data_IF_516873231894
#
_entry.id   IF_516873231894
#
_cell.length_a   1.000
_cell.length_b   1.000
_cell.length_c   1.000
_cell.angle_alpha   90.00
_cell.angle_beta   90.00
_cell.angle_gamma   90.00
#
_symmetry.space_group_name_H-M   'P 1'
#
loop_
_entity.id
_entity.type
_entity.pdbx_description
1 polymer ?
#
# COMPACT_ATOMS: atom_id res chain seq x y z
N UNK A 1 -17.53 -21.70 -2.89
CA UNK A 1 -17.34 -20.94 -1.42
C UNK A 1 -16.64 -21.77 -0.67
N UNK A 2 -16.03 -20.75 0.55
CA UNK A 2 -15.08 -21.13 1.61
C UNK A 2 -16.50 -21.54 2.74
N UNK A 3 -16.43 -22.30 3.38
CA UNK A 3 -17.24 -22.27 4.91
C UNK A 3 -16.60 -21.32 6.03
N UNK A 4 -15.03 -21.16 6.19
CA UNK A 4 -13.90 -20.93 6.94
C UNK A 4 -12.97 -20.31 6.82
N UNK A 5 -12.97 -19.21 7.18
CA UNK A 5 -11.48 -18.47 6.36
C UNK A 5 -10.58 -17.92 7.97
N UNK A 6 -9.22 -17.83 7.74
CA UNK A 6 -8.33 -17.21 8.60
C UNK A 6 -7.63 -16.15 8.48
N UNK A 7 -7.72 -15.38 8.93
CA UNK A 7 -7.04 -13.61 8.52
C UNK A 7 -5.62 -13.75 9.56
N UNK A 8 -4.92 -13.78 8.73
CA UNK A 8 -3.25 -13.46 9.18
C UNK A 8 -2.88 -12.04 9.11
N UNK A 9 -3.69 -11.27 9.95
CA UNK A 9 -2.59 -9.95 9.91
C UNK A 9 -3.94 -9.65 11.03
N UNK A 10 -3.97 -8.27 11.63
CA UNK A 10 -4.63 -7.46 12.82
C UNK A 10 -4.68 -6.27 12.13
N UNK A 11 -5.56 -5.28 13.28
CA UNK A 11 -5.71 -3.77 13.39
C UNK A 11 -7.21 -4.20 12.47
N UNK A 12 -7.04 -2.50 11.58
CA UNK A 12 -8.56 -2.24 10.86
C UNK A 12 -8.76 -3.47 10.01
N UNK A 13 -7.56 -3.83 8.94
CA UNK A 13 -8.24 -4.55 8.02
C UNK A 13 -8.20 -6.40 8.28
N UNK A 14 -7.90 -6.79 9.70
CA UNK A 14 -8.59 -7.87 9.97
C UNK A 14 -9.91 -7.53 10.07
N UNK A 15 -10.90 -6.46 10.31
CA UNK A 15 -11.67 -6.27 11.53
C UNK A 15 -12.66 -5.95 10.07
N UNK A 16 -12.06 -5.54 9.10
CA UNK A 16 -12.71 -5.16 7.56
C UNK A 16 -12.38 -6.50 6.47
N UNK A 17 -11.88 -7.57 6.55
CA UNK A 17 -11.89 -9.08 6.32
C UNK A 17 -12.76 -9.95 7.17
N UNK A 18 -12.93 -10.04 8.20
CA UNK A 18 -14.16 -10.54 8.98
C UNK A 18 -15.13 -9.64 8.71
N UNK A 19 -15.39 -8.81 8.33
CA UNK A 19 -16.99 -7.93 8.01
C UNK A 19 -17.65 -8.62 6.70
N UNK A 20 -16.18 -8.79 5.83
CA UNK A 20 -16.53 -9.49 3.96
C UNK A 20 -17.02 -10.97 4.60
N UNK A 21 -16.04 -11.31 5.00
CA UNK A 21 -16.43 -12.97 5.89
C UNK A 21 -18.05 -13.25 6.20
N UNK A 22 -18.61 -12.37 7.04
CA UNK A 22 -20.08 -12.32 7.88
C UNK A 22 -20.43 -11.84 6.45
N UNK A 23 -20.92 -11.14 5.81
CA UNK A 23 -21.61 -10.52 5.01
C UNK A 23 -21.55 -11.45 3.55
N UNK A 24 -20.56 -12.52 3.24
CA UNK A 24 -20.35 -13.91 2.50
C UNK A 24 -21.07 -15.19 3.20
N UNK A 25 -21.22 -14.98 4.61
CA UNK A 25 -21.85 -16.19 5.04
C UNK A 25 -20.53 -17.04 5.84
N UNK A 26 -19.66 -16.56 5.55
CA UNK A 26 -18.30 -17.50 5.91
C UNK A 26 -17.88 -17.19 7.03
N UNK A 27 -17.17 -18.25 8.20
CA UNK A 27 -16.76 -18.22 9.79
C UNK A 27 -15.51 -17.54 9.02
N UNK A 28 -15.23 -16.68 10.38
CA UNK A 28 -14.06 -15.80 10.54
C UNK A 28 -13.22 -16.13 11.59
N UNK A 29 -11.67 -16.43 11.76
CA UNK A 29 -10.67 -16.92 12.12
C UNK A 29 -9.46 -16.02 11.76
N UNK A 30 -9.93 -15.37 14.05
CA UNK A 30 -8.82 -14.63 13.52
C UNK A 30 -7.06 -15.02 14.25
N UNK A 31 -6.56 -14.57 14.12
CA UNK A 31 -5.48 -14.70 14.51
C UNK A 31 -4.82 -13.96 15.72
N UNK A 32 -4.29 -14.33 16.88
CA UNK A 32 -3.56 -12.66 17.55
C UNK A 32 -1.99 -13.10 18.56
N UNK A 33 -1.53 -12.03 18.31
CA UNK A 33 -0.13 -12.04 19.35
C UNK A 33 -0.54 -11.84 20.87
N UNK A 34 0.05 -12.19 21.99
CA UNK A 34 -0.19 -12.31 23.13
C UNK A 34 -0.87 -10.28 23.69
N UNK A 35 -0.10 -9.39 23.08
CA UNK A 35 -0.71 -8.29 23.07
C UNK A 35 -1.74 -8.19 22.51
N UNK A 36 -1.97 -8.50 21.66
CA UNK A 36 -3.38 -8.02 20.85
C UNK A 36 -4.59 -8.94 21.37
N UNK A 37 -4.68 -9.64 22.40
CA UNK A 37 -5.68 -10.55 23.55
C UNK A 37 -7.11 -9.63 23.45
N UNK A 38 -7.06 -8.61 23.66
CA UNK A 38 -8.11 -7.87 23.47
C UNK A 38 -8.43 -6.68 22.35
N UNK A 39 -7.67 -7.13 21.21
CA UNK A 39 -8.16 -6.43 20.38
C UNK A 39 -9.25 -6.60 19.46
N UNK A 40 -10.03 -5.50 18.71
CA UNK A 40 -11.49 -5.46 18.40
C UNK A 40 -10.99 -6.79 17.54
N UNK A 41 -10.07 -7.21 16.10
CA UNK A 41 -10.73 -7.90 15.15
C UNK A 41 -11.14 -9.85 16.36
N UNK A 42 -10.04 -9.65 17.34
CA UNK A 42 -10.48 -10.63 18.02
C UNK A 42 -11.67 -10.70 18.51
N UNK A 43 -12.35 -9.91 18.95
CA UNK A 43 -13.79 -9.93 19.73
C UNK A 43 -14.48 -10.07 18.63
N UNK A 44 -14.24 -9.35 16.95
CA UNK A 44 -15.30 -10.19 16.18
C UNK A 44 -15.04 -11.08 15.60
N UNK A 45 -14.59 -11.78 15.68
CA UNK A 45 -14.32 -13.13 15.02
C UNK A 45 -15.08 -14.22 15.40
N UNK A 46 -15.49 -15.25 14.61
CA UNK A 46 -16.62 -16.55 15.14
C UNK A 46 -15.25 -17.27 15.89
N UNK A 47 -14.16 -17.25 15.43
CA UNK A 47 -12.77 -18.11 16.60
C UNK A 47 -11.76 -17.20 16.74
N UNK A 48 -11.02 -17.13 17.63
CA UNK A 48 -9.49 -16.58 17.62
C UNK A 48 -8.59 -17.63 18.28
N UNK A 49 -7.08 -17.47 17.74
CA UNK A 49 -6.12 -18.50 18.11
C UNK A 49 -4.75 -17.45 18.44
N UNK A 50 -4.32 -17.72 19.48
CA UNK A 50 -3.29 -16.64 19.73
C UNK A 50 -2.02 -17.54 19.19
N UNK A 51 -0.95 -16.90 18.22
CA UNK A 51 -0.35 -17.45 17.68
C UNK A 51 1.33 -16.82 18.21
N UNK A 52 1.23 -16.45 19.17
CA UNK A 52 2.74 -16.14 19.73
C UNK A 52 2.70 -15.33 21.32
N UNK A 53 4.02 -14.94 21.18
CA UNK A 53 4.35 -13.89 21.76
C UNK A 53 3.95 -12.24 21.16
N UNK A 54 4.05 -10.76 21.85
CA UNK A 54 4.00 -9.89 21.28
C UNK A 54 4.54 -9.37 19.91
N UNK A 55 5.74 -9.79 20.07
CA UNK A 55 6.74 -9.28 18.30
C UNK A 55 6.52 -10.01 17.62
N UNK A 56 6.51 -9.29 16.02
CA UNK A 56 5.91 -9.32 15.00
C UNK A 56 6.70 -10.66 14.67
N UNK A 57 8.14 -10.72 14.93
CA UNK A 57 8.49 -12.00 14.16
C UNK A 57 8.55 -13.80 15.18
N UNK A 58 7.57 -13.77 15.73
CA UNK A 58 7.33 -14.51 16.92
C UNK A 58 5.94 -14.71 16.90
N UNK A 59 5.28 -14.37 15.77
CA UNK A 59 3.78 -14.24 15.63
C UNK A 59 2.91 -14.23 14.97
N UNK A 60 2.97 -12.92 13.86
CA UNK A 60 2.40 -12.35 13.04
C UNK A 60 3.43 -13.31 11.79
N UNK A 61 4.68 -13.03 11.86
CA UNK A 61 5.41 -13.59 10.78
C UNK A 61 5.99 -14.89 10.81
N UNK A 62 5.70 -15.35 11.86
CA UNK A 62 5.90 -17.20 12.15
C UNK A 62 4.74 -17.58 11.61
N UNK A 63 5.23 -18.33 10.01
CA UNK A 63 4.34 -19.21 9.74
C UNK A 63 3.83 -20.18 9.63
N UNK A 64 4.69 -20.83 10.31
CA UNK A 64 4.10 -22.35 11.34
C UNK A 64 3.31 -22.35 12.17
N UNK A 65 3.10 -20.87 13.06
CA UNK A 65 1.96 -20.97 14.25
C UNK A 65 1.10 -20.25 13.25
N UNK A 66 0.83 -19.96 12.05
CA UNK A 66 -0.54 -19.02 11.36
C UNK A 66 -1.01 -20.83 10.36
N UNK A 67 0.11 -21.67 10.26
CA UNK A 67 -0.63 -22.89 9.64
C UNK A 67 -0.99 -23.95 10.42
N UNK A 68 -0.79 -24.11 11.55
CA UNK A 68 -0.99 -24.94 12.71
C UNK A 68 -2.39 -24.59 13.05
N UNK A 69 -2.85 -23.13 13.21
CA UNK A 69 -4.23 -22.18 13.59
C UNK A 69 -4.89 -22.81 12.38
N UNK A 70 -4.32 -22.42 11.34
CA UNK A 70 -5.77 -22.93 10.31
C UNK A 70 -5.62 -24.03 10.22
N UNK A 71 -4.76 -25.45 10.43
CA UNK A 71 -5.52 -27.03 10.02
C UNK A 71 -6.18 -26.79 11.30
N UNK A 72 -6.25 -26.48 12.86
CA UNK A 72 -6.45 -26.81 14.17
C UNK A 72 -7.95 -26.04 14.17
N UNK A 73 -8.19 -25.27 13.39
CA UNK A 73 -9.12 -24.51 13.01
C UNK A 73 -10.29 -25.24 12.23
N UNK A 74 -9.61 -26.15 10.94
CA UNK A 74 -10.53 -26.22 9.48
C UNK A 74 -10.50 -25.03 8.80
N UNK A 75 -9.99 -24.42 8.74
CA UNK A 75 -9.60 -23.19 7.47
C UNK A 75 -9.66 -23.40 6.49
N UNK A 76 -9.97 -23.18 5.57
CA UNK A 76 -10.08 -23.74 4.03
C UNK A 76 -8.98 -22.60 3.22
N UNK A 77 -8.91 -21.58 3.58
CA UNK A 77 -8.53 -20.31 2.83
C UNK A 77 -7.42 -19.72 4.03
N UNK A 78 -6.78 -18.66 3.69
CA UNK A 78 -5.94 -17.61 4.51
C UNK A 78 -5.97 -16.78 3.82
N UNK A 79 -6.55 -15.08 4.45
CA UNK A 79 -6.66 -13.95 3.92
C UNK A 79 -5.27 -13.31 4.35
N UNK A 80 -4.39 -12.72 4.02
CA UNK A 80 -3.19 -12.57 4.24
C UNK A 80 -2.99 -10.44 4.74
N UNK A 81 -4.03 -10.03 3.90
CA UNK A 81 -4.47 -8.37 4.53
C UNK A 81 -3.80 -7.93 3.49
N UNK A 82 -2.75 -6.99 4.04
CA UNK A 82 -1.58 -6.44 3.73
C UNK A 82 -0.36 -6.07 4.95
N UNK A 83 0.75 -6.04 4.99
CA UNK A 83 1.98 -6.35 5.33
C UNK A 83 2.21 -7.48 6.06
N UNK A 84 2.90 -7.79 6.82
CA UNK A 84 3.48 -8.92 7.58
C UNK A 84 3.93 -9.94 6.25
N UNK A 85 3.09 -11.03 6.10
CA UNK A 85 3.35 -12.13 5.36
C UNK A 85 2.43 -12.18 3.73
N UNK A 86 2.04 -10.99 3.68
CA UNK A 86 1.27 -11.10 1.83
C UNK A 86 1.68 -11.46 0.52
N UNK A 87 3.11 -10.66 1.10
CA UNK A 87 4.10 -10.38 0.06
C UNK A 87 4.80 -11.85 0.02
N UNK A 88 4.66 -12.68 1.00
CA UNK A 88 5.61 -13.67 0.95
C UNK A 88 5.27 -15.00 0.59
N UNK A 89 6.18 -15.31 -0.50
CA UNK A 89 6.45 -16.22 -1.76
C UNK A 89 6.19 -17.53 -1.19
N UNK A 90 6.86 -17.81 -0.36
CA UNK A 90 7.00 -19.22 0.92
C UNK A 90 5.85 -19.35 1.41
N UNK A 91 5.67 -18.45 1.90
CA UNK A 91 4.11 -18.91 3.45
C UNK A 91 3.23 -19.23 1.99
N UNK A 92 2.57 -17.99 0.74
CA UNK A 92 1.80 -18.61 -0.27
C UNK A 92 1.77 -20.41 -0.87
N UNK A 93 3.36 -20.84 -1.30
CA UNK A 93 3.61 -21.97 -1.14
C UNK A 93 2.93 -23.17 -0.29
N UNK A 94 3.67 -23.01 0.95
CA UNK A 94 3.42 -23.22 2.06
C UNK A 94 1.37 -23.65 2.35
N UNK A 95 1.28 -22.93 2.02
CA UNK A 95 -0.21 -22.54 2.12
C UNK A 95 -0.59 -23.76 0.99
N UNK A 96 -0.51 -24.13 0.05
CA UNK A 96 -0.74 -24.84 -1.03
C UNK A 96 -0.40 -26.41 -0.48
N UNK A 97 0.82 -26.16 -0.16
CA UNK A 97 1.41 -27.17 0.14
C UNK A 97 0.42 -28.24 1.67
N UNK A 98 -0.16 -27.08 2.33
CA UNK A 98 -1.57 -27.87 2.69
C UNK A 98 -2.59 -27.90 2.51
N UNK A 99 -3.06 -27.99 1.78
CA UNK A 99 -3.75 -27.99 0.96
C UNK A 99 -5.17 -26.87 1.38
N UNK A 100 -4.22 -25.27 2.08
CA UNK A 100 -5.05 -24.27 2.33
C UNK A 100 -5.15 -23.32 1.08
N UNK A 101 -6.11 -22.63 0.76
CA UNK A 101 -6.34 -21.53 -0.61
C UNK A 101 -5.39 -20.36 0.16
N UNK A 102 -4.16 -19.82 -0.54
CA UNK A 102 -3.88 -18.40 -0.45
C UNK A 102 -4.47 -17.79 -0.94
N UNK A 103 -5.27 -16.57 -0.50
CA UNK A 103 -6.41 -15.28 -0.69
C UNK A 103 -4.94 -14.33 -1.48
N UNK A 104 -4.55 -14.45 -2.94
CA UNK A 104 -3.60 -13.64 -3.20
C UNK A 104 -3.51 -14.66 -4.67
N UNK A 105 -2.67 -13.78 -5.74
CA UNK A 105 -1.65 -14.24 -6.29
C UNK A 105 -0.96 -15.57 -5.88
N UNK A 106 -0.49 -16.59 -7.42
CA UNK A 106 0.63 -17.34 -6.69
C UNK A 106 1.41 -17.03 -5.87
N UNK A 107 2.40 -18.20 -5.70
CA UNK A 107 3.29 -17.79 -4.96
C UNK A 107 4.68 -17.26 -5.99
N UNK A 108 4.49 -18.20 -7.16
CA UNK A 108 5.67 -17.46 -8.60
C UNK A 108 5.56 -16.27 -8.42
N UNK A 109 4.33 -15.67 -8.95
CA UNK A 109 3.92 -14.24 -9.29
C UNK A 109 4.40 -13.20 -7.57
N UNK A 110 4.18 -13.61 -6.88
CA UNK A 110 4.74 -13.25 -5.50
C UNK A 110 6.02 -13.04 -5.65
N UNK A 111 6.83 -14.28 -6.32
CA UNK A 111 8.35 -14.23 -6.22
C UNK A 111 8.80 -13.31 -7.67
N UNK A 112 8.02 -13.21 -8.47
CA UNK A 112 8.87 -12.77 -9.53
C UNK A 112 8.70 -11.16 -9.38
N UNK A 113 7.39 -10.96 -9.17
CA UNK A 113 7.36 -9.37 -8.96
C UNK A 113 8.14 -8.95 -7.46
N UNK A 114 8.25 -9.54 -6.80
CA UNK A 114 9.47 -9.24 -5.65
C UNK A 114 10.73 -8.91 -5.78
N UNK A 115 11.28 -9.90 -6.91
CA UNK A 115 12.68 -9.28 -7.84
C UNK A 115 12.28 -8.47 -8.64
N UNK A 116 12.93 -7.11 -8.28
CA UNK A 116 12.74 -5.47 -9.06
C UNK A 116 13.43 -5.79 -10.61
N UNK A 117 14.28 -7.00 -10.76
CA UNK A 117 14.86 -6.63 -12.05
C UNK A 117 13.98 -7.38 -12.93
N UNK A 118 14.06 -8.38 -12.46
CA UNK A 118 12.67 -9.27 -13.04
C UNK A 118 11.46 -8.81 -13.57
N UNK A 119 10.57 -8.05 -12.65
CA UNK A 119 9.63 -7.30 -12.66
C UNK A 119 9.78 -6.02 -13.88
N UNK A 120 10.71 -5.47 -13.78
CA UNK A 120 11.46 -4.38 -14.93
C UNK A 120 11.29 -5.43 -16.19
N UNK A 121 12.25 -6.21 -16.22
CA UNK A 121 12.10 -7.55 -17.56
C UNK A 121 10.52 -7.62 -18.22
N UNK A 122 9.69 -7.87 -17.14
CA UNK A 122 8.50 -8.75 -17.70
C UNK A 122 7.54 -7.26 -18.07
N UNK A 123 7.74 -6.19 -17.44
CA UNK A 123 7.16 -4.92 -17.90
C UNK A 123 7.97 -4.58 -19.39
N UNK A 124 8.83 -4.01 -19.45
CA UNK A 124 9.44 -4.19 -21.00
C UNK A 124 8.89 -4.81 -21.87
N UNK A 125 8.50 -6.46 -21.37
CA UNK A 125 7.85 -7.31 -21.98
C UNK A 125 6.34 -7.57 -23.03
N UNK A 126 5.97 -6.39 -21.67
CA UNK A 126 4.74 -6.58 -21.91
C UNK A 126 3.99 -4.63 -22.61
N UNK A 127 5.36 -4.26 -23.11
CA UNK A 127 4.95 -2.89 -23.35
C UNK A 127 4.67 -1.99 -22.38
N UNK A 128 5.04 -1.91 -21.05
CA UNK A 128 4.90 -0.85 -19.85
C UNK A 128 5.94 -0.14 -19.92
N UNK A 129 5.88 1.25 -19.54
CA UNK A 129 6.94 2.11 -19.60
C UNK A 129 7.49 1.80 -18.32
N UNK A 130 8.98 2.03 -18.20
CA UNK A 130 9.14 1.73 -17.09
C UNK A 130 10.04 2.81 -16.97
N UNK A 131 11.22 3.53 -16.03
CA UNK A 131 12.16 4.29 -15.28
C UNK A 131 13.29 3.96 -16.43
N UNK A 132 13.62 4.99 -16.76
CA UNK A 132 15.06 4.95 -18.18
C UNK A 132 16.17 4.72 -16.68
N UNK A 133 16.55 3.53 -17.51
CA UNK A 133 17.91 2.47 -16.43
C UNK A 133 18.74 1.72 -16.91
N UNK A 134 19.35 1.47 -16.35
CA UNK A 134 20.06 -0.27 -16.64
C UNK A 134 19.19 -1.44 -17.16
N UNK A 135 19.12 -2.18 -17.84
CA UNK A 135 18.43 -3.22 -18.23
C UNK A 135 19.00 -4.67 -17.58
N UNK A 136 20.26 -4.67 -17.12
CA UNK A 136 20.99 -5.54 -16.29
C UNK A 136 21.98 -4.82 -15.16
N UNK A 137 22.59 -5.49 -14.28
CA UNK A 137 23.43 -5.19 -13.23
C UNK A 137 24.71 -4.08 -14.19
N UNK A 138 25.12 -3.24 -13.92
CA UNK A 138 26.10 -2.44 -14.22
C UNK A 138 27.88 -3.27 -13.77
N UNK A 139 28.74 -3.64 -14.39
CA UNK A 139 29.28 -4.37 -14.00
C UNK A 139 30.61 -3.69 -13.31
N UNK A 140 30.84 -2.64 -13.91
CA UNK A 140 32.06 -1.36 -13.99
C UNK A 140 31.86 -0.08 -14.22
N UNK A 141 32.42 0.70 -13.98
CA UNK A 141 32.42 2.05 -13.52
C UNK A 141 32.68 2.63 -15.32
N UNK A 142 33.29 2.39 -16.01
CA UNK A 142 33.37 2.54 -17.62
C UNK A 142 31.44 2.29 -18.01
N UNK A 143 31.23 1.22 -18.25
CA UNK A 143 29.93 0.87 -17.99
C UNK A 143 28.80 1.85 -17.83
N UNK A 144 28.74 2.19 -16.77
CA UNK A 144 28.70 2.71 -16.02
C UNK A 144 27.96 4.32 -16.08
N UNK A 145 29.60 4.67 -16.59
CA UNK A 145 29.09 6.48 -17.12
C UNK A 145 28.70 6.35 -18.36
N UNK A 146 29.07 5.41 -19.28
CA UNK A 146 28.34 5.43 -20.24
C UNK A 146 26.96 5.19 -20.46
N UNK A 147 26.22 4.77 -19.51
CA UNK A 147 24.69 4.28 -19.02
C UNK A 147 24.48 5.61 -18.71
N UNK A 148 24.59 5.93 -17.84
CA UNK A 148 24.41 7.31 -17.08
C UNK A 148 24.61 8.76 -17.93
N UNK A 149 25.45 9.13 -19.28
CA UNK A 149 25.35 10.20 -19.95
C UNK A 149 23.77 9.61 -21.06
N UNK A 150 23.50 8.15 -21.18
CA UNK A 150 22.14 8.30 -21.60
C UNK A 150 21.11 8.31 -20.92
N UNK A 151 21.27 7.79 -20.07
CA UNK A 151 19.99 7.85 -18.74
C UNK A 151 19.46 9.39 -18.80
N UNK A 152 20.68 9.99 -18.69
CA UNK A 152 20.82 11.11 -17.93
C UNK A 152 20.70 11.84 -16.52
N UNK A 153 21.06 12.54 -15.77
CA UNK A 153 21.35 12.97 -14.58
C UNK A 153 19.98 13.63 -14.21
N UNK A 154 19.50 13.74 -12.47
CA UNK A 154 20.28 13.27 -11.87
C UNK A 154 19.48 11.71 -11.82
N UNK A 155 20.68 10.30 -11.37
CA UNK A 155 19.89 9.28 -10.97
C UNK A 155 20.20 8.74 -9.79
N UNK A 156 19.76 7.57 -9.54
CA UNK A 156 20.20 6.51 -8.61
C UNK A 156 21.11 5.03 -9.11
N UNK A 157 21.69 5.15 -7.87
CA UNK A 157 22.79 3.48 -8.45
C UNK A 157 22.17 2.71 -7.11
N UNK A 158 21.35 1.70 -7.06
CA UNK A 158 20.86 0.90 -6.27
C UNK A 158 21.51 -1.03 -6.08
N UNK A 159 21.24 -1.18 -5.02
CA UNK A 159 21.96 -2.71 -4.68
C UNK A 159 20.76 -3.34 -5.26
N UNK A 160 20.75 -4.58 -6.22
CA UNK A 160 20.01 -5.82 -6.61
C UNK A 160 19.37 -6.13 -6.18
N UNK A 161 19.98 -6.66 -4.86
CA UNK A 161 19.38 -7.34 -3.26
C UNK A 161 18.36 -6.46 -2.48
N UNK A 162 18.50 -5.50 -2.39
CA UNK A 162 18.61 -3.86 -1.52
C UNK A 162 16.97 -3.99 -1.72
N UNK A 163 16.70 -3.19 -0.23
CA UNK A 163 15.34 -2.90 0.51
C UNK A 163 15.54 -2.24 1.25
N UNK A 164 14.39 -1.51 1.81
CA UNK A 164 14.46 -0.63 2.75
C UNK A 164 15.39 0.46 3.01
N UNK A 165 15.65 1.05 2.03
CA UNK A 165 16.90 2.42 1.37
C UNK A 165 17.85 2.31 2.12
N UNK A 166 18.52 0.96 1.86
CA UNK A 166 20.14 1.02 1.81
C UNK A 166 20.27 0.00 0.56
N UNK A 167 21.88 0.73 0.26
CA UNK A 167 22.75 0.05 -0.89
C UNK A 167 21.68 1.10 -2.09
N UNK A 168 21.22 2.37 -1.43
CA UNK A 168 21.05 3.41 -2.50
C UNK A 168 22.00 4.51 -2.63
N UNK A 169 22.44 5.00 -3.75
CA UNK A 169 22.95 5.65 -4.07
C UNK A 169 23.21 6.91 -4.99
N UNK A 170 22.17 8.34 -4.63
CA UNK A 170 22.46 9.50 -5.69
C UNK A 170 23.51 10.02 -6.20
N UNK A 171 23.26 10.47 -7.36
CA UNK A 171 24.25 11.13 -8.28
C UNK A 171 23.86 11.56 -9.11
N UNK A 172 24.63 13.37 -8.75
CA UNK A 172 23.73 14.18 -9.50
C UNK A 172 24.35 14.82 -10.72
N UNK A 173 25.66 14.30 -10.49
CA UNK A 173 26.83 14.61 -11.77
C UNK A 173 27.65 13.59 -11.99
N UNK A 174 28.06 13.71 -13.24
CA UNK A 174 29.31 12.49 -13.51
C UNK A 174 30.78 12.27 -13.35
N UNK A 175 30.80 13.02 -12.65
CA UNK A 175 32.29 13.46 -11.79
C UNK A 175 32.03 12.96 -10.03
N UNK A 176 31.00 13.09 -10.07
CA UNK A 176 30.58 11.65 -9.23
C UNK A 176 30.51 10.03 -8.71
N UNK A 177 30.06 10.10 -10.05
CA UNK A 177 29.85 9.22 -10.81
C UNK A 177 30.67 7.61 -9.78
N UNK A 178 32.12 7.86 -10.32
CA UNK A 178 32.65 6.55 -9.61
C UNK A 178 32.62 6.66 -8.68
N UNK A 179 32.84 7.69 -7.69
CA UNK A 179 32.81 7.59 -6.31
C UNK A 179 31.55 6.99 -5.58
N UNK A 180 31.08 6.97 -5.88
CA UNK A 180 28.69 6.97 -5.54
C UNK A 180 28.86 5.51 -5.95
N UNK A 181 29.42 5.16 -7.32
CA UNK A 181 29.18 3.95 -7.75
C UNK A 181 29.80 2.81 -7.13
N UNK A 182 31.73 3.04 -6.22
CA UNK A 182 32.36 2.24 -5.63
C UNK A 182 31.98 2.01 -4.45
N UNK A 183 30.86 3.37 -3.88
CA UNK A 183 30.69 3.17 -2.26
C UNK A 183 29.50 2.68 -2.51
N UNK A 184 28.25 2.57 -3.39
CA UNK A 184 27.06 1.79 -3.89
C UNK A 184 27.49 0.49 -3.49
N UNK A 185 28.59 -0.36 -4.37
CA UNK A 185 28.96 -1.66 -4.35
C UNK A 185 29.44 -2.33 -3.32
N UNK A 186 30.14 -1.37 -2.36
CA UNK A 186 30.64 -1.84 -0.98
C UNK A 186 29.47 -1.78 -0.37
N UNK A 187 28.35 -1.14 -0.09
CA UNK A 187 27.46 -0.81 0.86
C UNK A 187 26.53 -2.41 0.69
N UNK A 188 26.19 -2.33 -0.80
CA UNK A 188 25.58 -3.62 -1.01
C UNK A 188 26.08 -4.73 -0.53
N UNK A 189 27.47 -5.14 -0.69
CA UNK A 189 28.31 -6.14 -0.58
C UNK A 189 27.90 -6.33 1.27
N UNK A 190 28.23 -5.36 1.84
CA UNK A 190 28.27 -5.28 2.95
C UNK A 190 26.45 -5.81 4.10
N UNK A 191 25.78 -5.17 3.21
CA UNK A 191 24.68 -5.33 3.87
C UNK A 191 23.89 -6.57 3.84
N UNK A 192 23.91 -7.04 2.28
CA UNK A 192 23.74 -7.95 1.79
C UNK A 192 24.41 -8.99 0.97
N UNK A 193 25.78 -8.82 0.82
CA UNK A 193 26.67 -10.33 0.29
C UNK A 193 26.41 -10.12 -1.21
N UNK A 194 26.41 -9.05 -1.62
CA UNK A 194 25.84 -9.17 -3.32
C UNK A 194 26.40 -7.56 -3.36
N UNK A 195 27.27 -7.47 -4.35
CA UNK A 195 27.61 -5.94 -4.75
C UNK A 195 27.11 -5.51 -6.04
N UNK A 196 26.33 -6.56 -6.73
CA UNK A 196 25.47 -5.64 -7.63
C UNK A 196 24.53 -5.13 -7.86
N UNK A 197 25.04 -4.03 -8.64
CA UNK A 197 24.19 -2.39 -8.42
C UNK A 197 23.44 -2.33 -10.08
N UNK A 198 21.98 -1.96 -10.02
CA UNK A 198 21.12 -1.94 -11.43
C UNK A 198 21.20 0.39 -11.12
N UNK A 199 20.74 1.04 -11.86
CA UNK A 199 20.54 2.29 -12.45
C UNK A 199 19.34 2.57 -12.59
N UNK A 200 18.84 3.94 -12.26
CA UNK A 200 17.90 4.88 -12.70
C UNK A 200 17.71 5.95 -12.63
N UNK A 201 17.02 6.58 -13.87
CA UNK A 201 16.81 8.23 -13.56
C UNK A 201 16.08 8.77 -12.46
N UNK A 202 16.02 9.48 -11.85
CA UNK A 202 15.11 10.28 -11.01
C UNK A 202 14.53 10.93 -11.56
N UNK A 203 13.08 10.60 -11.53
CA UNK A 203 11.62 11.54 -11.88
C UNK A 203 11.89 12.12 -11.02
N UNK A 204 11.94 13.26 -10.87
CA UNK A 204 11.61 14.29 -9.79
C UNK A 204 11.22 15.86 -10.82
N UNK A 205 10.27 16.83 -10.36
CA UNK A 205 9.06 16.55 -9.66
C UNK A 205 8.07 15.25 -10.34
N UNK A 206 7.42 14.31 -9.17
CA UNK A 206 7.07 13.45 -9.79
C UNK A 206 5.32 13.59 -8.86
N UNK A 207 4.08 13.12 -9.46
CA UNK A 207 3.09 12.00 -8.55
C UNK A 207 3.63 10.52 -8.17
N UNK A 208 2.85 9.96 -7.34
CA UNK A 208 3.09 8.43 -7.00
C UNK A 208 1.44 8.51 -7.38
N UNK A 209 1.31 7.49 -8.50
CA UNK A 209 -0.57 7.62 -9.32
C UNK A 209 -0.16 5.77 -9.07
N UNK A 210 -1.31 5.52 -8.71
CA UNK A 210 -1.17 3.20 -8.71
C UNK A 210 -2.75 3.38 -9.31
N UNK A 211 -2.63 2.17 -9.79
CA UNK A 211 -3.79 1.40 -10.61
C UNK A 211 -4.05 -0.27 -9.89
N UNK A 212 -5.55 0.23 -9.70
CA UNK A 212 -5.96 -0.86 -8.58
C UNK A 212 -6.37 -2.29 -9.82
N UNK A 213 -5.46 -3.19 -10.20
CA UNK A 213 -6.07 -4.78 -10.77
C UNK A 213 -6.95 -5.64 -9.86
N UNK A 214 -7.50 -6.04 -10.62
CA UNK A 214 -8.39 -7.21 -10.23
C UNK A 214 -8.34 -8.02 -11.70
N UNK A 215 -8.05 -9.64 -11.34
CA UNK A 215 -7.82 -10.50 -12.09
C UNK A 215 -8.56 -11.79 -11.36
N UNK A 216 -9.84 -12.56 -12.32
CA UNK A 216 -9.77 -13.87 -11.98
C UNK A 216 -8.73 -15.26 -12.31
N UNK A 217 -9.48 -16.49 -12.24
CA UNK A 217 -8.55 -17.35 -12.34
C UNK A 217 -8.62 -17.96 -14.03
N UNK A 218 -10.07 -17.54 -14.67
CA UNK A 218 -10.48 -17.56 -15.73
C UNK A 218 -9.49 -16.79 -17.43
N UNK A 219 -9.16 -16.13 -16.60
CA UNK A 219 -7.71 -15.05 -17.59
C UNK A 219 -8.89 -13.66 -17.25
N UNK A 220 -9.52 -13.26 -17.22
CA UNK A 220 -10.38 -11.73 -16.83
C UNK A 220 -9.66 -11.12 -16.05
N UNK A 221 -8.89 -9.66 -16.67
CA UNK A 221 -8.04 -8.95 -15.79
C UNK A 221 -9.04 -7.34 -15.98
N UNK A 222 -9.19 -6.37 -15.22
CA UNK A 222 -9.78 -5.29 -15.18
C UNK A 222 -8.89 -4.35 -14.02
N UNK A 223 -9.37 -3.26 -14.58
CA UNK A 223 -8.86 -2.40 -13.91
C UNK A 223 -9.99 -1.23 -13.23
N UNK A 224 -9.68 -0.87 -11.77
CA UNK A 224 -10.55 -0.44 -11.34
C UNK A 224 -9.98 1.13 -10.98
N UNK A 225 -9.51 2.01 -12.15
CA UNK A 225 -8.82 3.67 -11.99
C UNK A 225 -7.81 3.53 -10.94
N UNK A 226 -7.62 4.70 -10.81
CA UNK A 226 -6.29 5.12 -10.11
C UNK A 226 -6.67 5.82 -9.16
N UNK A 227 -5.58 5.91 -8.12
CA UNK A 227 -5.17 6.39 -6.54
C UNK A 227 -4.29 7.49 -6.93
N UNK A 228 -4.46 8.75 -6.34
CA UNK A 228 -3.08 9.24 -6.32
C UNK A 228 -2.94 9.63 -4.93
N UNK A 229 -1.84 9.00 -4.66
CA UNK A 229 -0.79 8.47 -3.05
C UNK A 229 0.28 9.66 -3.41
N UNK A 230 0.43 10.82 -3.74
CA UNK A 230 1.67 11.42 -3.66
C UNK A 230 2.02 12.29 -2.12
N UNK A 231 0.97 12.46 -1.63
CA UNK A 231 0.68 12.83 -0.14
C UNK A 231 1.60 12.11 0.93
N UNK A 232 2.48 12.22 0.83
CA UNK A 232 3.41 10.89 1.96
C UNK A 232 4.61 11.93 2.10
N UNK A 233 4.83 11.45 3.29
CA UNK A 233 6.52 11.64 4.53
C UNK A 233 7.31 9.97 4.52
N UNK A 234 8.67 10.52 4.54
CA UNK A 234 9.50 9.25 4.48
C UNK A 234 8.78 7.74 3.74
N UNK A 235 8.21 8.65 2.51
CA UNK A 235 7.60 7.28 1.44
C UNK A 235 6.71 6.51 2.30
N UNK A 236 5.75 7.29 3.41
CA UNK A 236 4.65 6.44 3.66
C UNK A 236 3.37 7.43 3.51
N UNK A 237 3.12 7.18 2.86
CA UNK A 237 1.24 7.68 2.45
C UNK A 237 0.56 8.39 3.87
N UNK A 238 0.60 9.52 3.66
CA UNK A 238 -0.70 10.44 4.47
C UNK A 238 -2.04 10.45 4.16
N UNK A 239 -2.27 11.09 3.21
CA UNK A 239 -3.78 11.41 2.17
C UNK A 239 -3.29 10.64 1.05
N UNK A 240 -4.66 10.07 0.28
CA UNK A 240 -5.03 9.32 -0.61
C UNK A 240 -6.56 9.30 -1.46
N UNK A 241 -6.71 10.37 -2.44
CA UNK A 241 -7.70 10.82 -3.26
C UNK A 241 -7.99 9.73 -4.82
N UNK A 242 -9.14 9.63 -5.10
CA UNK A 242 -9.25 8.83 -6.16
C UNK A 242 -10.77 9.72 -6.89
N UNK A 243 -10.65 9.86 -8.18
CA UNK A 243 -9.65 9.92 -8.74
C UNK A 243 -8.97 10.75 -8.72
N UNK A 244 -7.91 10.61 -9.27
CA UNK A 244 -6.57 11.53 -9.46
C UNK A 244 -6.89 13.23 -10.10
N UNK A 245 -6.92 14.18 -9.51
CA UNK A 245 -6.85 15.65 -9.76
C UNK A 245 -6.68 15.93 -11.24
N UNK A 246 -4.83 15.14 -10.93
CA UNK A 246 -3.74 15.78 -11.90
C UNK A 246 -3.87 15.05 -13.11
N UNK A 247 -4.49 13.47 -13.31
CA UNK A 247 -4.99 13.13 -14.98
C UNK A 247 -5.95 13.29 -15.69
N UNK A 248 -5.63 13.39 -16.87
CA UNK A 248 -6.69 13.89 -18.09
C UNK A 248 -7.35 11.72 -17.94
N UNK A 249 -8.69 12.05 -18.54
CA UNK A 249 -9.06 10.68 -18.88
C UNK A 249 -8.59 9.90 -20.37
N UNK A 250 -7.83 10.69 -20.93
CA UNK A 250 -7.09 9.48 -21.98
C UNK A 250 -5.83 8.74 -21.02
N UNK A 251 -5.11 9.96 -20.29
CA UNK A 251 -4.12 9.04 -19.50
C UNK A 251 -4.18 8.33 -18.31
N UNK A 252 -5.26 8.62 -17.96
CA UNK A 252 -6.17 7.60 -17.00
C UNK A 252 -5.98 5.82 -17.92
N UNK A 253 -6.95 6.18 -18.64
CA UNK A 253 -7.41 5.08 -19.74
C UNK A 253 -5.77 4.27 -20.01
N UNK A 254 -4.70 5.14 -21.03
CA UNK A 254 -3.70 4.70 -20.94
C UNK A 254 -2.91 4.28 -19.90
N UNK A 255 -2.56 4.89 -18.51
CA UNK A 255 -1.91 3.88 -17.89
C UNK A 255 -2.82 2.50 -16.98
N UNK A 256 -4.52 2.36 -16.88
CA UNK A 256 -5.55 1.58 -16.63
C UNK A 256 -5.00 0.25 -17.35
N UNK A 257 -4.82 0.77 -19.20
CA UNK A 257 -4.95 -0.30 -20.15
C UNK A 257 -2.76 -1.00 -19.81
N UNK A 258 -2.27 -0.17 -19.57
CA UNK A 258 -1.33 -0.37 -19.19
C UNK A 258 -0.85 -1.36 -17.81
N UNK A 259 -1.38 -1.08 -17.33
CA UNK A 259 -1.64 -2.30 -15.92
C UNK A 259 -2.20 -3.40 -16.23
N UNK A 260 -3.22 -2.98 -16.66
CA UNK A 260 -3.96 -4.53 -17.71
C UNK A 260 -2.91 -5.35 -18.08
N UNK A 261 -1.92 -4.83 -19.40
CA UNK A 261 -1.16 -5.79 -20.07
C UNK A 261 0.04 -6.02 -18.94
N UNK A 262 0.58 -5.51 -17.60
CA UNK A 262 1.39 -5.78 -16.41
C UNK A 262 0.93 -6.97 -16.23
N UNK A 263 -0.37 -6.90 -15.67
CA UNK A 263 -1.44 -8.11 -15.07
C UNK A 263 -1.49 -9.27 -15.49
N UNK A 264 -1.62 -9.46 -17.01
CA UNK A 264 -1.50 -10.23 -17.80
C UNK A 264 -0.54 -11.00 -18.40
N UNK A 265 0.97 -10.28 -18.22
CA UNK A 265 2.07 -10.67 -18.92
C UNK A 265 2.67 -11.42 -17.78
N UNK A 266 2.13 -11.31 -16.39
CA UNK A 266 3.05 -12.56 -15.21
C UNK A 266 1.85 -13.30 -14.61
N UNK A 267 0.79 -13.44 -15.56
CA UNK A 267 -0.29 -14.33 -15.26
C UNK A 267 -1.00 -13.86 -13.60
N UNK A 268 -0.95 -12.49 -13.45
CA UNK A 268 -1.82 -12.05 -12.27
C UNK A 268 -3.02 -12.78 -11.73
N UNK A 269 -3.53 -12.91 -10.71
CA UNK A 269 -4.45 -13.45 -10.03
C UNK A 269 -5.35 -12.98 -8.64
N UNK A 270 -5.92 -12.55 -8.40
CA UNK A 270 -6.92 -11.58 -7.27
C UNK A 270 -6.57 -10.42 -7.37
N UNK A 271 -6.86 -9.53 -6.16
CA UNK A 271 -6.82 -7.92 -6.15
C UNK A 271 -5.06 -7.81 -6.18
N UNK A 272 -4.45 -7.24 -6.72
CA UNK A 272 -3.23 -6.09 -6.97
C UNK A 272 -3.03 -4.40 -7.32
N UNK A 273 -1.72 -3.88 -7.19
CA UNK A 273 -2.06 -2.73 -7.94
C UNK A 273 -0.56 -2.72 -8.18
N UNK A 274 -0.94 -1.54 -9.13
CA UNK A 274 0.20 -1.20 -10.20
C UNK A 274 0.92 0.05 -9.97
N UNK A 275 2.05 0.38 -9.31
CA UNK A 275 2.24 1.30 -8.94
C UNK A 275 3.05 2.57 -10.09
N UNK A 276 2.80 3.87 -10.57
CA UNK A 276 3.56 4.57 -11.31
C UNK A 276 4.17 5.79 -10.48
N UNK A 277 5.50 5.98 -11.13
CA UNK A 277 5.51 7.58 -11.24
C UNK A 277 5.27 8.63 -12.63
N UNK A 278 4.57 9.77 -12.12
CA UNK A 278 4.14 10.71 -13.42
C UNK A 278 4.75 11.79 -13.44
N UNK A 279 5.07 12.37 -14.48
CA UNK A 279 6.20 13.54 -14.59
C UNK A 279 5.35 14.61 -15.15
N UNK A 280 6.33 16.30 -14.94
CA UNK A 280 5.12 16.90 -15.03
C UNK A 280 4.82 16.96 -16.56
N UNK A 281 5.55 16.31 -17.74
CA UNK A 281 5.29 16.31 -18.86
C UNK A 281 3.87 15.10 -19.34
N UNK A 282 3.81 14.76 -17.98
CA UNK A 282 2.49 13.25 -18.47
C UNK A 282 2.93 12.14 -18.53
N UNK A 283 4.24 12.31 -18.61
CA UNK A 283 4.60 10.27 -18.89
C UNK A 283 4.73 9.84 -17.89
N UNK A 284 4.61 8.34 -17.71
CA UNK A 284 4.02 7.66 -16.03
C UNK A 284 5.08 6.19 -16.84
N UNK A 285 5.72 5.85 -15.59
CA UNK A 285 6.57 5.02 -15.86
C UNK A 285 6.76 4.03 -14.79
N UNK A 286 6.81 2.32 -14.94
CA UNK A 286 6.03 1.45 -13.83
C UNK A 286 7.79 1.87 -12.70
N UNK A 287 6.73 1.66 -11.23
CA UNK A 287 7.74 1.71 -9.87
C UNK A 287 8.08 0.15 -9.23
N UNK A 288 6.69 0.18 -9.16
CA UNK A 288 6.64 -1.76 -9.01
C UNK A 288 5.01 -2.19 -8.57
N UNK A 289 4.98 -3.14 -8.74
CA UNK A 289 3.47 -4.36 -8.29
C UNK A 289 3.09 -4.77 -6.70
N UNK A 290 2.50 -4.10 -6.26
CA UNK A 290 1.90 -4.76 -4.94
C UNK A 290 1.27 -5.92 -5.36
N UNK A 291 1.46 -7.31 -4.97
CA UNK A 291 0.83 -8.21 -4.85
C UNK A 291 -0.15 -8.56 -4.08
N UNK A 292 -0.98 -7.62 -3.69
CA UNK A 292 -1.66 -7.84 -2.32
C UNK A 292 -2.72 -6.63 -2.46
N UNK A 293 -3.74 -6.62 -1.54
CA UNK A 293 -5.02 -5.13 -1.11
C UNK A 293 -3.94 -4.37 -0.91
N UNK A 294 -3.93 -3.14 -0.70
CA UNK A 294 -3.57 -1.84 -0.42
C UNK A 294 -4.51 -1.15 0.79
N UNK A 295 -3.40 -0.50 1.13
CA UNK A 295 -4.40 0.26 2.42
C UNK A 295 -5.40 1.39 1.93
N UNK A 296 -5.30 2.00 1.29
CA UNK A 296 -6.16 2.75 0.51
C UNK A 296 -7.21 2.30 -0.65
N UNK A 297 -7.59 1.09 -0.52
CA UNK A 297 -8.34 0.23 -1.38
C UNK A 297 -9.94 1.06 -1.09
N UNK A 298 -10.15 1.54 0.41
CA UNK A 298 -11.88 2.01 0.37
C UNK A 298 -12.24 3.21 -0.72
N UNK A 299 -10.80 3.95 -1.34
CA UNK A 299 -11.24 5.24 -2.14
C UNK A 299 -11.68 4.77 -3.75
N UNK A 300 -10.79 3.26 -3.79
CA UNK A 300 -11.39 2.57 -5.19
C UNK A 300 -12.68 2.07 -4.74
N UNK A 301 -12.97 1.29 -4.03
CA UNK A 301 -14.19 0.71 -3.26
C UNK A 301 -15.62 1.96 -3.88
N UNK A 302 -15.31 3.01 -3.03
CA UNK A 302 -16.04 4.27 -2.80
C UNK A 302 -16.42 4.62 -4.62
N UNK A 303 -15.48 4.79 -5.10
CA UNK A 303 -16.18 5.41 -6.52
C UNK A 303 -16.00 4.77 -7.46
N UNK A 304 -15.98 3.39 -7.58
CA UNK A 304 -16.40 1.96 -8.40
C UNK A 304 -17.65 1.22 -7.73
N UNK A 305 -18.17 1.14 -6.31
CA UNK A 305 -19.12 0.51 -5.42
C UNK A 305 -18.68 -0.95 -5.87
N UNK A 306 -17.52 -1.53 -5.70
CA UNK A 306 -17.35 -2.50 -6.01
C UNK A 306 -16.22 -3.22 -4.46
N UNK A 307 -16.48 -4.15 -3.85
CA UNK A 307 -16.34 -4.23 -2.87
C UNK A 307 -15.17 -5.52 -2.67
N UNK A 308 -13.64 -4.87 -3.03
CA UNK A 308 -12.73 -5.37 -3.14
C UNK A 308 -12.14 -6.82 -2.23
N UNK A 309 -12.87 -6.64 -1.42
CA UNK A 309 -12.33 -7.67 -0.11
C UNK A 309 -13.16 -9.05 -0.36
N UNK A 310 -14.61 -8.60 -0.79
CA UNK A 310 -15.23 -9.46 -0.99
C UNK A 310 -14.76 -10.84 -2.06
N UNK A 311 -14.58 -9.46 -3.02
CA UNK A 311 -13.87 -10.12 -4.71
C UNK A 311 -12.50 -10.93 -4.26
N UNK A 312 -11.82 -10.73 -3.77
CA UNK A 312 -10.81 -11.42 -3.49
C UNK A 312 -11.01 -12.50 -2.85
N UNK A 313 -12.13 -13.05 -2.07
CA UNK A 313 -12.34 -14.13 -1.57
C UNK A 313 -13.42 -15.00 -2.25
N UNK A 314 -14.21 -14.23 -3.00
CA UNK A 314 -14.89 -15.39 -4.39
C UNK A 314 -13.61 -15.56 -5.84
N UNK A 315 -12.68 -14.68 -6.03
CA UNK A 315 -11.86 -14.98 -6.51
C UNK A 315 -11.18 -15.91 -6.10
N UNK A 316 -10.97 -16.49 -5.10
CA UNK A 316 -9.87 -17.22 -4.50
C UNK A 316 -10.23 -18.64 -4.26
N UNK A 317 -12.26 -18.02 -4.34
CA UNK A 317 -12.83 -19.96 -4.11
C UNK A 317 -12.66 -20.63 -5.98
N UNK A 318 -13.02 -19.67 -6.74
CA UNK A 318 -12.44 -20.07 -8.15
C UNK A 318 -13.42 -19.21 -9.12
N UNK A 319 -14.53 -17.99 -8.38
CA UNK A 319 -15.65 -17.90 -9.04
C UNK A 319 -15.26 -16.94 -10.47
N UNK A 320 -15.62 -16.58 -11.28
CA UNK A 320 -15.31 -15.44 -12.49
C UNK A 320 -15.75 -14.04 -11.48
N UNK A 321 -14.67 -13.10 -12.19
CA UNK A 321 -15.21 -11.38 -12.11
C UNK A 321 -16.97 -11.33 -12.61
N UNK A 322 -17.47 -10.74 -12.07
CA UNK A 322 -18.77 -10.69 -12.11
C UNK A 322 -19.11 -9.09 -13.24
N UNK A 323 -18.32 -8.67 -14.05
CA UNK A 323 -18.14 -7.82 -14.77
C UNK A 323 -17.18 -7.42 -15.77
N UNK A 324 -17.07 -6.99 -16.59
CA UNK A 324 -16.33 -6.56 -17.82
C UNK A 324 -15.56 -4.84 -17.28
N UNK A 325 -14.55 -4.87 -18.44
CA UNK A 325 -14.37 -3.27 -18.03
C UNK A 325 -14.99 -2.09 -18.44
N UNK A 326 -15.86 -2.46 -19.36
CA UNK A 326 -16.85 -1.57 -19.97
C UNK A 326 -18.01 -1.39 -18.79
N UNK A 327 -18.17 -2.34 -17.97
CA UNK A 327 -19.25 -2.47 -17.14
C UNK A 327 -18.44 -1.40 -15.33
N UNK A 328 -17.32 -0.80 -15.42
CA UNK A 328 -17.05 -0.47 -14.16
C UNK A 328 -16.84 0.71 -14.88
N UNK A 329 -17.77 2.08 -13.56
CA UNK A 329 -17.83 3.33 -13.73
C UNK A 329 -17.32 3.83 -12.17
N UNK A 330 -16.85 5.50 -12.85
CA UNK A 330 -16.41 6.09 -11.51
C UNK A 330 -17.11 7.21 -11.36
N UNK A 331 -17.68 7.02 -9.68
CA UNK A 331 -18.53 7.90 -9.44
C UNK A 331 -18.34 9.45 -8.24
N UNK A 332 -18.40 10.07 -8.37
CA UNK A 332 -17.84 11.13 -7.53
C UNK A 332 -16.17 11.34 -7.36
N UNK A 333 -15.53 11.67 -6.03
CA UNK A 333 -14.13 11.44 -5.58
C UNK A 333 -13.97 11.45 -4.24
N UNK A 334 -13.39 10.26 -3.76
CA UNK A 334 -13.43 9.87 -2.56
C UNK A 334 -12.05 10.29 -2.08
N UNK A 335 -11.63 10.48 -0.66
CA UNK A 335 -10.10 11.23 -0.05
C UNK A 335 -10.13 9.68 1.21
N UNK A 336 -9.09 9.95 1.64
CA UNK A 336 -8.71 9.05 2.54
C UNK A 336 -7.68 9.58 3.26
N UNK A 337 -7.54 10.02 5.09
CA UNK A 337 -6.73 10.26 5.84
C UNK A 337 -6.58 9.25 6.78
N UNK A 338 -4.78 8.82 7.10
CA UNK A 338 -4.44 7.55 7.40
C UNK A 338 -4.31 8.23 8.93
N UNK A 339 -4.94 8.05 10.09
CA UNK A 339 -4.49 8.64 11.00
C UNK A 339 -3.63 7.74 11.91
N UNK A 340 -2.97 8.55 12.87
CA UNK A 340 -1.82 7.29 13.19
C UNK A 340 -1.49 8.20 14.31
N UNK A 341 -1.09 6.78 15.62
CA UNK A 341 -0.89 7.54 16.93
C UNK A 341 0.71 8.00 16.81
N UNK A 342 0.90 9.04 16.78
CA UNK A 342 1.99 9.86 16.34
C UNK A 342 1.70 11.22 16.89
N UNK A 343 3.50 11.88 17.48
CA UNK A 343 3.11 13.53 17.49
C UNK A 343 3.57 14.17 16.85
N UNK A 344 3.21 15.27 15.97
CA UNK A 344 3.75 15.36 14.42
C UNK A 344 4.65 16.57 15.10
N UNK A 345 4.62 17.28 16.61
CA UNK A 345 5.02 18.53 16.97
C UNK A 345 6.62 17.89 17.34
N UNK A 346 6.49 16.80 18.20
CA UNK A 346 7.97 15.58 18.13
C UNK A 346 8.61 15.04 17.18
N UNK A 347 8.45 15.56 16.08
CA UNK A 347 8.68 14.60 14.64
C UNK A 347 8.53 13.26 14.39
N UNK A 348 6.95 13.12 14.59
CA UNK A 348 6.04 12.08 14.99
C UNK A 348 6.53 10.70 15.58
N UNK A 349 7.00 11.18 16.71
CA UNK A 349 7.16 9.97 17.68
C UNK A 349 6.20 8.83 18.01
N UNK A 350 6.24 8.11 17.60
CA UNK A 350 4.56 6.92 18.21
C UNK A 350 4.33 7.09 19.64
N UNK A 351 2.78 7.58 19.85
CA UNK A 351 2.64 7.30 20.72
C UNK A 351 1.56 6.42 20.78
N UNK A 352 2.01 5.21 21.36
CA UNK A 352 1.46 4.00 22.09
C UNK A 352 1.01 4.61 23.51
N UNK A 353 -0.70 3.96 23.95
CA UNK A 353 -0.74 4.30 25.06
C UNK A 353 -2.58 3.48 24.85
N UNK A 354 -3.04 4.13 26.17
CA UNK A 354 -4.19 3.46 26.71
C UNK A 354 -5.30 4.52 25.74
N UNK A 355 -6.19 4.33 24.80
CA UNK A 355 -7.26 5.28 24.73
C UNK A 355 -8.40 5.52 25.40
N UNK A 356 -8.75 6.23 26.50
CA UNK A 356 -9.08 6.68 27.24
C UNK A 356 -10.73 7.26 27.03
N UNK A 357 -11.15 7.72 25.48
CA UNK A 357 -12.02 8.50 24.94
C UNK A 357 -12.18 8.28 23.79
N UNK A 358 -13.26 8.00 23.18
CA UNK A 358 -13.50 7.74 21.27
C UNK A 358 -14.49 8.19 20.91
N UNK A 359 -14.89 9.58 19.77
CA UNK A 359 -15.53 9.09 19.48
C UNK A 359 -15.59 9.62 17.69
N UNK A 360 -15.72 8.85 16.95
CA UNK A 360 -15.87 8.28 15.54
C UNK A 360 -16.62 9.59 14.71
N UNK A 361 -16.37 9.75 13.98
CA UNK A 361 -17.42 10.83 13.07
C UNK A 361 -18.29 10.09 12.08
N UNK A 362 -19.27 9.20 12.84
CA UNK A 362 -20.07 8.19 12.00
C UNK A 362 -21.64 8.27 12.41
N UNK A 363 -21.90 8.72 10.63
CA UNK A 363 -23.38 9.17 10.40
C UNK A 363 -23.11 9.56 8.96
N UNK A 364 -23.67 10.68 8.17
CA UNK A 364 -24.02 11.42 7.23
C UNK A 364 -23.47 10.70 5.54
N UNK A 365 -24.12 10.88 5.16
CA UNK A 365 -23.88 10.18 3.56
C UNK A 365 -22.31 10.45 2.77
N UNK A 366 -21.66 9.44 2.25
CA UNK A 366 -20.36 9.46 1.72
C UNK A 366 -19.80 9.48 2.97
N UNK A 367 -19.70 8.94 4.07
CA UNK A 367 -18.49 8.82 5.14
C UNK A 367 -18.60 7.58 5.45
N UNK A 368 -17.18 6.69 5.64
CA UNK A 368 -16.88 5.59 5.84
C UNK A 368 -15.81 5.40 7.27
N UNK A 369 -15.56 4.89 8.01
CA UNK A 369 -14.12 4.82 8.81
C UNK A 369 -13.81 2.89 8.87
N UNK A 370 -12.63 2.72 8.94
CA UNK A 370 -11.79 1.27 9.08
C UNK A 370 -11.25 1.91 10.16
N UNK A 371 -11.58 0.68 11.27
CA UNK A 371 -10.90 0.80 12.53
C UNK A 371 -10.70 -0.16 13.32
N UNK A 372 -9.98 -0.37 13.80
CA UNK A 372 -10.01 -1.31 15.72
C UNK A 372 -9.99 -0.78 16.32
N UNK A 373 -10.20 0.51 16.51
CA UNK A 373 -9.98 1.56 17.87
C UNK A 373 -11.60 1.39 18.66
N UNK A 374 -11.29 1.19 20.31
CA UNK A 374 -12.67 1.40 20.91
C UNK A 374 -11.63 1.96 22.21
N UNK A 375 -13.00 2.55 23.12
CA UNK A 375 -12.82 3.31 24.18
C UNK A 375 -12.01 1.98 25.21
N UNK A 376 -10.68 2.23 25.91
CA UNK A 376 -10.09 1.52 26.56
C UNK A 376 -8.90 0.59 25.61
N UNK A 377 -9.06 0.63 24.69
CA UNK A 377 -8.00 -0.46 24.01
C UNK A 377 -6.94 0.35 24.41
N UNK A 378 -5.51 -0.51 24.60
CA UNK A 378 -4.30 -0.20 24.57
C UNK A 378 -3.83 -0.71 23.14
N UNK A 379 -3.15 0.69 22.58
CA UNK A 379 -2.54 0.81 21.32
C UNK A 379 -0.33 -0.28 21.79
N UNK A 380 -0.81 -1.21 21.72
CA UNK A 380 0.63 -1.57 21.86
C UNK A 380 1.78 -0.81 20.97
N UNK A 381 2.73 -1.02 21.33
CA UNK A 381 4.10 -0.44 20.87
C UNK A 381 4.81 -1.30 19.93
N UNK A 382 4.50 -2.61 19.50
CA UNK A 382 5.24 -3.48 18.92
C UNK A 382 4.67 -3.65 17.38
N UNK A 383 3.70 -2.42 16.99
CA UNK A 383 3.21 -2.74 15.35
C UNK A 383 3.25 -1.15 14.76
N UNK A 384 2.63 -1.08 13.56
CA UNK A 384 2.98 -0.01 12.93
C UNK A 384 1.84 0.98 13.95
N UNK A 385 1.67 2.75 13.67
CA UNK A 385 0.99 3.33 14.51
C UNK A 385 0.15 3.71 13.82
N UNK A 386 -0.41 2.88 12.79
CA UNK A 386 -2.13 3.98 12.38
C UNK A 386 -3.05 3.06 13.01
N UNK A 387 -4.11 3.79 13.26
CA UNK A 387 -5.24 3.74 14.45
C UNK A 387 -6.10 3.59 13.44
N UNK A 388 -6.76 4.55 12.64
CA UNK A 388 -7.93 4.39 11.64
C UNK A 388 -7.78 4.96 10.03
N UNK A 389 -8.31 5.09 9.27
CA UNK A 389 -8.61 5.27 7.91
C UNK A 389 -10.41 6.27 8.44
N UNK A 390 -9.66 7.19 7.34
CA UNK A 390 -10.95 8.03 7.48
C UNK A 390 -11.26 8.22 6.09
N UNK A 391 -13.06 7.84 5.65
CA UNK A 391 -12.46 8.09 3.86
C UNK A 391 -14.00 8.93 4.12
N UNK A 392 -13.70 9.57 2.59
CA UNK A 392 -14.78 10.79 2.77
C UNK A 392 -15.06 10.67 1.17
N UNK A 393 -16.66 10.17 0.90
CA UNK A 393 -17.20 10.30 -0.81
C UNK A 393 -17.72 12.02 -1.17
N UNK A 394 -18.10 12.45 -1.92
CA UNK A 394 -18.88 13.28 -2.47
C UNK A 394 -19.02 12.92 -4.05
N UNK A 395 -20.05 13.83 -4.22
CA UNK A 395 -20.13 14.03 -5.73
C UNK A 395 -19.11 14.61 -6.41
N UNK A 396 -18.45 15.71 -5.88
CA UNK A 396 -17.25 16.47 -6.22
C UNK A 396 -15.84 16.52 -5.26
N UNK A 397 -15.04 16.78 -6.04
CA UNK A 397 -13.40 16.77 -5.22
C UNK A 397 -14.17 17.58 -3.93
N UNK A 398 -14.40 18.76 -3.84
CA UNK A 398 -14.56 19.83 -3.12
C UNK A 398 -15.59 19.44 -1.96
N UNK A 399 -17.04 18.62 -2.13
CA UNK A 399 -17.70 17.98 -1.46
C UNK A 399 -16.81 16.59 -0.81
N UNK A 400 -16.12 15.68 -1.36
CA UNK A 400 -15.51 15.14 -0.17
C UNK A 400 -14.52 15.59 0.53
N UNK A 401 -13.64 16.81 0.00
CA UNK A 401 -12.81 17.73 1.04
C UNK A 401 -13.82 18.02 2.75
N UNK A 402 -14.77 18.82 2.27
CA UNK A 402 -15.34 19.48 3.39
C UNK A 402 -15.92 18.40 4.08
N UNK A 403 -16.81 17.56 3.48
CA UNK A 403 -16.95 15.94 4.41
C UNK A 403 -15.49 15.05 5.49
N UNK A 404 -14.53 15.50 4.76
CA UNK A 404 -13.37 14.95 5.51
C UNK A 404 -12.45 15.73 6.62
N UNK A 405 -13.10 17.28 6.30
CA UNK A 405 -12.97 18.12 7.31
C UNK A 405 -13.86 18.39 8.43
N UNK A 406 -15.09 17.74 8.06
CA UNK A 406 -15.96 17.47 8.85
C UNK A 406 -15.49 16.42 9.88
N UNK A 407 -15.41 15.06 9.36
CA UNK A 407 -14.78 13.66 9.57
C UNK A 407 -13.65 14.42 10.85
N UNK A 408 -12.59 14.76 10.73
CA UNK A 408 -11.69 15.40 11.53
C UNK A 408 -11.81 16.29 12.74
N UNK A 409 -12.77 16.99 12.43
CA UNK A 409 -13.11 17.99 13.26
C UNK A 409 -14.49 17.16 14.51
N UNK A 410 -15.17 16.48 14.25
CA UNK A 410 -16.03 15.80 15.00
C UNK A 410 -15.10 14.36 15.63
N UNK A 411 -13.81 13.88 14.96
CA UNK A 411 -13.34 12.53 15.37
C UNK A 411 -12.27 13.16 16.79
N UNK A 412 -12.51 12.32 17.72
CA UNK A 412 -11.97 12.94 19.15
C UNK A 412 -11.52 11.35 19.76
N UNK A 413 -10.05 11.47 19.58
CA UNK A 413 -9.28 10.53 20.49
C UNK A 413 -7.93 10.62 21.10
N UNK A 414 -8.96 10.13 22.78
CA UNK A 414 -7.69 10.75 24.20
C UNK A 414 -6.99 9.72 24.67
N UNK A 415 -6.42 10.35 25.29
CA UNK A 415 -4.78 9.18 26.10
C UNK A 415 -3.77 8.78 25.09
N UNK A 416 -3.66 9.42 23.96
CA UNK A 416 -2.39 9.32 22.74
C UNK A 416 -2.43 10.84 22.21
N UNK A 417 -1.37 10.43 21.26
CA UNK A 417 -1.01 11.54 20.22
C UNK A 417 -1.55 11.16 19.27
N UNK A 418 -2.19 12.19 18.52
CA UNK A 418 -2.47 11.65 16.76
C UNK A 418 -1.86 12.52 16.17
N UNK A 419 -1.59 12.33 14.70
CA UNK A 419 -1.14 12.93 13.37
C UNK A 419 -2.67 13.90 12.79
N UNK A 420 -3.56 13.92 13.74
CA UNK A 420 -5.12 14.92 13.22
C UNK A 420 -5.11 16.11 12.91
N UNK A 421 -4.27 16.99 14.13
CA UNK A 421 -4.00 18.29 13.10
C UNK A 421 -3.18 18.37 12.29
N UNK A 422 -2.19 17.44 11.79
CA UNK A 422 -1.41 17.48 10.73
C UNK A 422 -1.72 17.22 9.71
N UNK A 423 -3.11 16.51 9.77
CA UNK A 423 -3.73 16.03 8.33
C UNK A 423 -4.53 17.20 8.16
N UNK A 424 -5.57 17.63 9.29
CA UNK A 424 -6.28 18.84 9.12
C UNK A 424 -5.60 20.16 8.33
N UNK A 425 -4.61 20.52 8.78
CA UNK A 425 -3.67 21.70 8.20
C UNK A 425 -2.98 21.07 6.79
N UNK A 426 -2.82 19.90 6.65
CA UNK A 426 -2.04 19.36 4.87
C UNK A 426 -3.49 19.61 4.38
N UNK A 427 -4.63 19.72 4.52
CA UNK A 427 -6.05 19.06 3.73
C UNK A 427 -6.33 20.66 3.28
N UNK A 428 -5.62 21.42 4.07
CA UNK A 428 -6.19 23.39 3.99
C UNK A 428 -5.19 23.54 2.96
N UNK A 429 -3.96 22.89 2.88
CA UNK A 429 -2.99 23.50 2.18
C UNK A 429 -3.58 24.06 0.07
N UNK A 430 -2.84 25.27 0.18
CA UNK A 430 -3.05 25.66 -0.79
C UNK A 430 -2.73 24.87 -2.19
N UNK A 431 -1.84 23.81 -2.04
CA UNK A 431 -1.14 22.72 -3.20
C UNK A 431 -2.63 22.11 -3.03
N UNK A 432 -2.53 21.26 -2.27
CA UNK A 432 -3.93 19.86 -2.14
C UNK A 432 -5.26 20.76 -2.52
N UNK A 433 -5.05 22.00 -2.20
CA UNK A 433 -6.62 22.63 -2.35
C UNK A 433 -6.87 22.44 -4.00
N UNK A 434 -5.77 23.18 -4.89
CA UNK A 434 -5.67 22.87 -5.91
C UNK A 434 -4.85 21.46 -6.71
N UNK A 435 -4.33 20.61 -6.08
CA UNK A 435 -4.20 18.97 -6.65
C UNK A 435 -3.13 19.54 -7.50
N UNK A 436 -2.22 20.32 -7.08
CA UNK A 436 -1.03 20.63 -7.31
C UNK A 436 0.09 20.19 -6.30
N UNK A 437 0.42 19.36 -5.81
CA UNK A 437 1.65 18.72 -4.88
C UNK A 437 2.02 17.77 -5.67
N UNK A 438 3.36 16.98 -4.93
CA UNK A 438 4.18 15.88 -5.78
C UNK A 438 4.50 15.44 -4.77
N UNK A 439 5.03 13.44 -4.69
CA UNK A 439 5.85 13.30 -3.37
C UNK A 439 6.77 13.89 -2.45
N UNK A 440 7.23 14.70 -3.10
CA UNK A 440 8.08 15.34 -2.37
C UNK A 440 7.16 16.50 -1.26
N UNK A 441 5.82 16.86 -1.32
CA UNK A 441 5.73 18.36 -1.01
C UNK A 441 5.61 18.50 0.32
N UNK A 442 5.22 17.49 1.13
CA UNK A 442 5.25 17.26 2.16
C UNK A 442 6.69 17.60 2.81
N UNK A 443 7.67 17.11 2.72
CA UNK A 443 8.94 17.09 2.91
C UNK A 443 9.51 18.55 2.28
N UNK A 444 9.15 18.90 1.52
CA UNK A 444 10.04 20.27 0.86
C UNK A 444 9.65 21.54 1.29
N UNK A 445 8.13 21.28 0.83
CA UNK A 445 7.43 22.55 1.14
C UNK A 445 6.71 23.00 2.57
N UNK A 446 5.60 21.92 2.66
CA UNK A 446 4.89 21.88 3.60
C UNK A 446 5.01 21.67 4.98
N UNK A 447 5.92 20.93 5.41
CA UNK A 447 6.81 20.78 7.03
C UNK A 447 7.67 22.18 6.96
N UNK A 448 8.39 22.46 6.30
CA UNK A 448 9.15 24.40 6.66
C UNK A 448 8.15 25.32 7.41
N UNK A 449 7.47 24.77 6.54
CA UNK A 449 6.04 26.44 7.38
C UNK A 449 5.14 25.80 8.12
N UNK A 450 4.68 24.64 9.03
CA UNK A 450 3.88 23.72 9.05
C UNK A 450 4.14 24.14 10.77
N UNK A 451 5.34 23.86 11.40
CA UNK A 451 6.00 24.02 12.77
C UNK A 451 6.06 25.48 13.09
N UNK A 452 5.96 26.89 12.36
CA UNK A 452 5.75 27.87 12.41
C UNK A 452 4.70 28.48 13.62
N UNK A 453 4.78 29.25 14.32
CA UNK A 453 4.21 29.91 14.79
C UNK A 453 2.93 30.96 13.90
N UNK A 454 1.82 30.15 14.10
CA UNK A 454 0.96 31.58 13.53
C UNK A 454 0.50 32.57 13.89
N UNK A 455 1.41 33.62 12.95
CA UNK A 455 1.21 35.08 13.46
C UNK A 455 -0.61 35.35 13.46
N UNK A 456 -0.89 35.84 14.64
CA UNK A 456 -2.50 35.82 15.19
C UNK A 456 -2.66 37.37 14.71
#
# INVERSE_FOLDING_TARGET
MFNRVLIANRGEIACRIIRACRELGIESVAVYSQADKDALHVQLADHAVCIGPAASKDSYLKVENILSAAVITGAQAIHPGFGFLSENAKFAKMCAECNITFIGPSSEVISQMGDKAEARKQMIAANVPVIPGSDDVVATVEEGIELAKRIGFPLLIKAVAGGGGKGIRRVETVEEFEHQFVTARQEALQAFGNADVYMERIIYPAKHIEIQILADQHGNVVHLGERDCSLQRKNQKIIEEAPSPSLSSQLRREMGEAAVRAAKAVGYQNAGTIEFLVDEEKHFYFMEMNTRIQVEHPITEMITNVDLVQLQIKIAAGEELPFTQEDITFQGHAIECRLNAENPFEGFRPSPGKVTFLHQPVGGMGVRIESALYTGYQIPPFYDSMLTKLIAHGKTREEAILRMKRMLFELVVEGVDTNQEFVEDLLDSSAFRRGDYTTAYVETEFLKHWNQPKEK
#
